data_IF_640113218344
#
_entry.id   IF_640113218344
#
_cell.length_a   1.000
_cell.length_b   1.000
_cell.length_c   1.000
_cell.angle_alpha   90.00
_cell.angle_beta   90.00
_cell.angle_gamma   90.00
#
_symmetry.space_group_name_H-M   'P 1'
#
loop_
_entity.id
_entity.type
_entity.pdbx_description
1 polymer ?
#
# COMPACT_ATOMS: atom_id res chain seq x y z
N UNK A 1 -3.47 25.58 5.34
CA UNK A 1 -3.25 25.07 4.96
C UNK A 1 -1.81 23.78 5.05
N UNK A 2 -0.77 24.70 5.27
CA UNK A 2 0.69 23.74 5.70
C UNK A 2 -0.09 23.01 7.06
N UNK A 3 -0.29 23.77 8.01
CA UNK A 3 -0.50 23.26 9.66
C UNK A 3 -1.75 22.16 9.19
N UNK A 4 -2.61 22.19 8.64
CA UNK A 4 -3.28 21.29 7.92
C UNK A 4 -3.54 19.94 7.75
N UNK A 5 -2.36 19.85 6.94
CA UNK A 5 -1.90 18.71 6.79
C UNK A 5 -0.61 18.55 7.09
N UNK A 6 -0.02 18.55 7.99
CA UNK A 6 0.53 18.55 9.21
C UNK A 6 -0.04 17.81 10.10
N UNK A 7 -1.46 18.48 10.38
CA UNK A 7 -2.22 17.27 11.63
C UNK A 7 -2.52 16.38 10.99
N UNK A 8 -3.13 15.90 10.11
CA UNK A 8 -3.32 14.92 9.35
C UNK A 8 -2.75 14.16 8.99
N UNK A 9 -1.21 14.13 8.64
CA UNK A 9 -0.31 13.13 8.46
C UNK A 9 0.42 12.93 10.29
N UNK A 10 0.08 13.52 11.07
CA UNK A 10 0.53 13.32 12.32
C UNK A 10 -1.11 12.40 13.13
N UNK A 11 -1.42 12.23 12.46
CA UNK A 11 -2.97 11.58 12.57
C UNK A 11 -2.98 10.41 12.12
N UNK A 12 -2.45 10.30 10.94
CA UNK A 12 -2.70 9.16 10.09
C UNK A 12 -1.39 7.77 10.73
N UNK A 13 0.01 8.79 11.15
CA UNK A 13 1.29 7.81 12.10
C UNK A 13 0.08 7.10 13.22
N UNK A 14 -0.46 8.45 13.85
CA UNK A 14 -0.84 7.92 14.88
C UNK A 14 -1.90 6.51 14.52
N UNK A 15 -2.82 6.55 13.80
CA UNK A 15 -3.67 5.79 13.62
C UNK A 15 -2.80 4.02 12.88
N UNK A 16 -1.79 4.18 12.37
CA UNK A 16 -1.13 2.93 11.93
C UNK A 16 -0.61 2.78 12.98
N UNK A 17 0.07 3.57 13.85
CA UNK A 17 0.94 2.74 14.99
C UNK A 17 -0.13 1.88 15.95
N UNK A 18 -1.70 2.34 16.18
CA UNK A 18 -2.65 1.92 16.70
C UNK A 18 -3.15 0.76 15.92
N UNK A 19 -3.15 0.95 14.30
CA UNK A 19 -3.55 -0.47 13.49
C UNK A 19 -2.05 -1.53 14.09
N UNK A 20 -1.21 -1.18 13.54
CA UNK A 20 -0.03 -2.13 14.11
C UNK A 20 -0.08 -2.83 15.35
N UNK A 21 -0.80 -2.22 15.83
CA UNK A 21 -0.55 -2.80 18.03
C UNK A 21 -1.56 -3.70 18.12
N UNK A 22 -2.81 -3.07 17.76
CA UNK A 22 -4.03 -4.08 17.22
C UNK A 22 -3.41 -5.50 16.27
N UNK A 23 -3.10 -5.22 15.25
CA UNK A 23 -2.51 -6.24 14.39
C UNK A 23 -1.74 -7.32 15.15
N UNK A 24 -0.90 -6.53 15.70
CA UNK A 24 0.50 -7.69 16.37
C UNK A 24 -0.01 -8.84 17.55
N UNK A 25 -1.62 -8.05 18.05
CA UNK A 25 -2.13 -9.37 19.07
C UNK A 25 -3.20 -10.11 18.45
N UNK A 26 -3.07 -10.09 17.29
CA UNK A 26 -3.48 -11.12 16.33
C UNK A 26 -2.52 -11.85 15.85
N UNK A 27 -1.79 -11.58 15.48
CA UNK A 27 -0.43 -12.07 14.87
C UNK A 27 0.38 -12.76 16.13
N UNK A 28 0.51 -12.37 17.41
CA UNK A 28 0.72 -13.16 18.36
C UNK A 28 -0.16 -14.54 18.55
N UNK A 29 -1.57 -14.20 18.92
CA UNK A 29 -2.64 -15.35 19.04
C UNK A 29 -2.22 -16.36 17.74
N UNK A 30 -1.99 -16.09 16.65
CA UNK A 30 -2.34 -17.00 15.71
C UNK A 30 -0.53 -17.90 15.65
N UNK A 31 0.39 -17.03 15.94
CA UNK A 31 1.61 -17.43 16.00
C UNK A 31 1.86 -18.79 17.44
N UNK A 32 1.14 -18.71 18.58
CA UNK A 32 0.37 -19.14 19.85
C UNK A 32 0.10 -20.50 19.21
N UNK A 33 -1.18 -20.63 18.40
CA UNK A 33 -2.02 -21.18 17.55
C UNK A 33 -0.99 -22.14 16.56
N UNK A 34 -0.20 -21.64 16.31
CA UNK A 34 1.27 -22.67 15.08
C UNK A 34 1.68 -23.42 15.83
N UNK A 35 2.49 -23.06 16.97
CA UNK A 35 3.26 -23.50 18.14
C UNK A 35 2.66 -24.55 18.52
N UNK A 36 1.40 -24.48 19.23
CA UNK A 36 0.58 -25.72 20.02
C UNK A 36 0.53 -26.66 19.04
N UNK A 37 0.35 -26.24 17.75
CA UNK A 37 -0.10 -27.32 16.81
C UNK A 37 0.98 -28.00 16.46
N UNK A 38 2.03 -27.66 16.05
CA UNK A 38 3.48 -28.03 15.95
C UNK A 38 4.05 -28.90 17.22
N UNK A 39 3.37 -28.60 18.80
CA UNK A 39 3.78 -28.90 19.77
C UNK A 39 2.68 -30.11 19.44
N UNK A 40 2.02 -30.42 19.13
CA UNK A 40 1.06 -31.63 19.21
C UNK A 40 -0.21 -31.70 20.76
N UNK A 41 0.12 -30.22 21.13
CA UNK A 41 -1.40 -29.85 22.33
C UNK A 41 -2.39 -29.84 22.13
N UNK A 42 -3.55 -30.06 22.71
CA UNK A 42 -5.01 -29.96 22.41
C UNK A 42 -5.10 -28.77 21.81
N UNK A 43 -5.81 -29.03 20.61
CA UNK A 43 -6.50 -27.68 20.20
C UNK A 43 -7.55 -27.42 20.42
N UNK A 44 -7.46 -26.58 21.18
CA UNK A 44 -8.81 -25.80 21.99
C UNK A 44 -8.30 -23.85 22.48
N UNK A 45 -8.01 -23.33 21.35
CA UNK A 45 -7.85 -22.48 21.72
C UNK A 45 -8.79 -21.24 21.07
N UNK A 46 -9.61 -20.65 21.75
CA UNK A 46 -10.05 -19.56 21.76
C UNK A 46 -9.70 -18.44 21.53
N UNK A 47 -9.62 -18.63 20.03
CA UNK A 47 -9.15 -17.45 19.22
C UNK A 47 -10.66 -16.24 19.12
N UNK A 48 -10.28 -15.48 20.26
CA UNK A 48 -10.71 -14.47 20.36
C UNK A 48 -11.97 -13.78 18.73
N UNK A 49 -12.96 -13.63 18.12
CA UNK A 49 -13.91 -13.21 17.39
C UNK A 49 -13.78 -11.68 17.19
N UNK A 50 -13.40 -10.96 18.72
CA UNK A 50 -13.47 -9.47 18.96
C UNK A 50 -12.48 -8.81 18.16
N UNK A 51 -10.95 -9.43 17.65
CA UNK A 51 -9.96 -8.72 17.22
C UNK A 51 -9.81 -8.26 15.96
N UNK A 52 -10.47 -9.64 15.10
CA UNK A 52 -10.00 -9.29 13.36
C UNK A 52 -10.84 -8.26 12.96
N UNK A 53 -12.07 -8.05 13.05
CA UNK A 53 -13.66 -6.99 12.61
C UNK A 53 -12.68 -5.85 13.25
N UNK A 54 -12.42 -5.77 13.96
CA UNK A 54 -11.40 -4.33 15.09
C UNK A 54 -10.55 -4.23 14.32
N UNK A 55 -9.80 -4.75 13.94
CA UNK A 55 -8.60 -4.76 12.73
C UNK A 55 -8.60 -3.86 11.28
N UNK A 56 -9.95 -4.87 10.51
CA UNK A 56 -10.31 -4.32 9.64
C UNK A 56 -10.87 -3.05 9.26
N UNK A 57 -11.40 -2.72 10.16
CA UNK A 57 -12.19 -1.12 10.92
C UNK A 57 -11.06 -0.21 10.96
N UNK A 58 -9.86 -0.48 11.43
CA UNK A 58 -9.14 0.13 11.32
C UNK A 58 -7.86 0.75 10.47
N UNK A 59 -8.03 -0.04 9.72
CA UNK A 59 -7.25 -0.30 8.45
C UNK A 59 -7.87 0.18 7.45
N UNK A 60 -9.52 0.04 7.16
CA UNK A 60 -9.89 0.87 6.37
C UNK A 60 -10.41 2.56 6.70
N UNK A 61 -10.31 2.88 7.67
CA UNK A 61 -10.03 4.26 8.34
C UNK A 61 -8.51 4.79 7.67
N UNK A 62 -7.75 3.96 8.31
CA UNK A 62 -6.08 4.44 7.96
C UNK A 62 -5.80 4.38 5.50
N UNK A 63 -6.32 3.58 5.73
CA UNK A 63 -5.93 3.35 3.88
C UNK A 63 -7.03 5.12 3.31
N UNK A 64 -8.80 5.30 3.75
CA UNK A 64 -9.38 5.88 3.37
C UNK A 64 -8.50 7.73 3.61
N UNK A 65 -7.79 7.66 4.85
CA UNK A 65 -7.41 8.72 5.15
C UNK A 65 -5.80 9.07 4.62
N UNK A 66 -5.12 8.39 4.21
CA UNK A 66 -3.79 8.28 3.25
C UNK A 66 -4.29 8.62 1.36
N UNK A 67 -5.77 7.86 1.47
CA UNK A 67 -6.01 8.00 -0.08
C UNK A 67 -6.63 9.37 0.10
N UNK A 68 -7.18 10.09 0.75
CA UNK A 68 -7.93 11.24 1.14
C UNK A 68 -6.66 12.37 0.31
N UNK A 69 -5.66 12.24 1.29
CA UNK A 69 -4.29 13.24 1.79
C UNK A 69 -3.87 13.24 0.36
N UNK A 70 -3.50 11.91 -0.57
CA UNK A 70 -3.00 11.91 -1.94
C UNK A 70 -3.64 12.49 -2.72
N UNK A 71 -4.99 12.56 -3.01
CA UNK A 71 -6.10 13.42 -3.87
C UNK A 71 -6.15 14.67 -3.51
N UNK A 72 -5.94 15.46 -2.44
CA UNK A 72 -5.95 16.30 -1.99
C UNK A 72 -4.59 17.12 -2.00
N UNK A 73 -3.14 16.27 -2.04
CA UNK A 73 -2.32 17.02 -2.56
C UNK A 73 -1.90 16.95 -4.36
N UNK A 74 -2.33 16.20 -4.67
CA UNK A 74 -3.09 16.38 -6.09
C UNK A 74 -4.00 17.43 -6.87
N UNK A 75 -5.06 17.56 -6.18
CA UNK A 75 -5.94 18.75 -5.99
C UNK A 75 -4.74 20.08 -5.89
N UNK A 76 -4.47 20.36 -4.74
CA UNK A 76 -3.20 21.51 -4.45
C UNK A 76 -2.31 21.44 -5.80
N UNK A 77 -1.83 20.77 -6.60
CA UNK A 77 -0.99 20.67 -7.54
C UNK A 77 -1.65 21.39 -8.76
N UNK A 78 -3.00 20.70 -8.96
CA UNK A 78 -3.95 21.52 -9.95
C UNK A 78 -3.72 22.82 -9.86
N UNK A 79 -4.66 23.17 -8.35
CA UNK A 79 -4.53 24.47 -8.08
C UNK A 79 -3.13 25.11 -8.47
N UNK A 80 -2.33 24.98 -7.92
CA UNK A 80 -0.78 25.57 -8.41
C UNK A 80 -0.69 25.95 -10.08
N UNK A 81 -0.74 24.83 -10.94
CA UNK A 81 -0.88 25.06 -12.23
C UNK A 81 -1.61 26.18 -12.57
N UNK A 82 -3.09 26.41 -12.20
CA UNK A 82 -3.69 27.23 -12.44
C UNK A 82 -3.34 28.99 -12.47
N UNK A 83 -3.19 28.86 -10.88
CA UNK A 83 -2.75 30.08 -10.24
C UNK A 83 -1.03 30.67 -10.94
N UNK A 84 -0.68 29.92 -11.33
CA UNK A 84 0.92 30.19 -12.12
C UNK A 84 0.67 30.40 -13.78
N UNK A 85 -1.20 29.86 -14.27
CA UNK A 85 -0.93 30.51 -15.65
C UNK A 85 -2.08 32.01 -15.19
N UNK A 86 -2.54 32.24 -14.55
CA UNK A 86 -2.89 33.76 -13.82
C UNK A 86 -2.42 34.73 -13.57
N UNK A 87 -0.33 34.16 -13.12
CA UNK A 87 0.41 34.45 -12.70
C UNK A 87 1.31 35.07 -14.28
N UNK A 88 0.93 34.50 -15.51
CA UNK A 88 1.45 34.57 -16.94
C UNK A 88 0.42 36.03 -16.74
N UNK A 89 -0.87 36.12 -17.17
CA UNK A 89 -1.52 36.89 -17.32
C UNK A 89 -1.59 38.43 -16.68
N UNK A 90 -1.71 39.68 -16.87
CA UNK A 90 -2.06 40.89 -16.52
C UNK A 90 -2.90 40.79 -15.73
N UNK A 91 -3.02 41.19 -14.40
CA UNK A 91 -4.47 41.43 -13.59
C UNK A 91 -4.89 42.71 -13.71
N UNK A 92 -6.42 42.47 -13.39
CA UNK A 92 -7.07 43.31 -13.86
C UNK A 92 -6.45 44.87 -13.14
N UNK A 93 -5.54 45.00 -11.90
CA UNK A 93 -5.10 46.61 -11.80
C UNK A 93 -4.21 46.76 -13.22
N UNK A 94 -2.96 45.55 -13.80
CA UNK A 94 -2.06 46.00 -14.18
C UNK A 94 -2.56 46.02 -15.79
N UNK A 95 -3.83 45.41 -15.88
CA UNK A 95 -4.34 45.76 -17.79
C UNK A 95 -4.76 47.13 -17.51
N UNK A 96 -5.47 48.12 -16.28
CA UNK A 96 -6.10 49.66 -16.32
C UNK A 96 -4.53 50.29 -16.06
N UNK A 97 -3.27 49.88 -15.19
CA UNK A 97 -2.41 50.73 -15.39
C UNK A 97 -1.77 50.54 -16.76
N UNK A 98 -2.07 49.46 -17.28
CA UNK A 98 -1.62 49.29 -19.01
C UNK A 98 -2.23 50.32 -19.96
N UNK A 99 -3.11 50.16 -19.28
CA UNK A 99 -4.19 51.70 -20.66
C UNK A 99 -3.59 53.00 -20.32
N UNK A 100 -2.75 53.57 -19.16
CA UNK A 100 -1.71 54.59 -19.18
C UNK A 100 0.04 54.48 -19.40
N UNK A 101 -0.04 53.32 -19.15
CA UNK A 101 1.64 53.11 -18.43
C UNK A 101 1.80 51.75 -19.15
N UNK A 102 2.53 51.41 -20.41
CA UNK A 102 2.86 49.80 -20.69
C UNK A 102 4.01 49.36 -20.00
N UNK A 103 4.72 50.32 -19.84
CA UNK A 103 6.28 49.93 -18.84
C UNK A 103 5.55 49.69 -17.49
N UNK A 104 4.53 50.66 -16.58
CA UNK A 104 4.68 50.93 -15.71
C UNK A 104 3.76 49.10 -15.19
N UNK A 105 2.86 48.71 -16.06
CA UNK A 105 1.87 47.80 -16.35
C UNK A 105 3.07 46.23 -16.30
N UNK A 106 3.69 46.33 -16.90
CA UNK A 106 4.81 45.18 -16.95
C UNK A 106 5.48 45.38 -15.83
N UNK A 107 5.84 46.53 -15.62
CA UNK A 107 6.89 46.55 -14.35
C UNK A 107 6.26 46.00 -12.66
N UNK A 108 4.74 45.85 -12.86
CA UNK A 108 4.18 45.68 -11.60
C UNK A 108 3.74 44.34 -11.61
N UNK A 109 3.38 43.25 -12.71
CA UNK A 109 3.64 41.96 -13.39
C UNK A 109 5.02 41.56 -13.22
N UNK A 110 5.97 42.11 -13.46
CA UNK A 110 7.21 41.46 -13.19
C UNK A 110 8.00 41.38 -11.46
N UNK A 111 7.65 42.37 -11.27
CA UNK A 111 7.22 42.81 -9.64
C UNK A 111 6.69 41.56 -8.75
N UNK A 112 5.14 41.30 -9.30
CA UNK A 112 4.20 39.90 -8.61
C UNK A 112 4.98 38.35 -8.75
N UNK A 113 5.70 38.45 -10.03
CA UNK A 113 5.96 37.35 -10.74
C UNK A 113 7.27 36.83 -9.59
N UNK A 114 8.12 37.95 -9.65
CA UNK A 114 9.61 38.09 -8.38
C UNK A 114 8.90 37.90 -7.11
N UNK A 115 8.29 38.04 -6.65
CA UNK A 115 7.32 38.40 -5.04
C UNK A 115 6.96 36.75 -4.57
N UNK A 116 6.73 36.07 -5.57
CA UNK A 116 5.88 35.14 -5.60
C UNK A 116 6.56 33.78 -5.31
N UNK A 117 6.92 32.92 -4.37
CA UNK A 117 7.79 31.75 -3.83
C UNK A 117 7.09 30.49 -4.47
N UNK A 118 7.17 30.41 -5.78
CA UNK A 118 7.50 29.21 -5.70
C UNK A 118 7.73 27.88 -5.68
N UNK A 119 9.09 28.04 -5.24
CA UNK A 119 10.06 26.82 -4.80
C UNK A 119 10.15 26.81 -3.95
N UNK A 120 9.63 27.74 -2.81
CA UNK A 120 9.20 26.85 -1.25
C UNK A 120 8.23 26.74 -1.32
N UNK A 121 6.80 26.38 -2.58
CA UNK A 121 5.35 26.10 -2.75
C UNK A 121 6.04 24.69 -2.71
N UNK A 122 6.92 24.76 -3.73
CA UNK A 122 7.37 23.11 -4.67
C UNK A 122 7.55 22.08 -3.50
N UNK A 123 8.36 22.63 -2.77
CA UNK A 123 9.43 22.18 -1.34
C UNK A 123 8.56 21.94 -0.65
N UNK A 124 7.59 22.50 0.20
CA UNK A 124 6.61 21.94 0.81
C UNK A 124 5.76 20.75 0.24
N UNK A 125 5.29 20.83 -0.64
CA UNK A 125 4.75 19.79 -1.44
C UNK A 125 4.88 18.38 -1.38
N UNK A 126 6.45 18.55 -2.24
CA UNK A 126 7.66 17.46 -2.22
C UNK A 126 7.56 17.00 -0.87
N UNK A 127 7.92 17.84 0.17
CA UNK A 127 8.71 17.43 1.63
C UNK A 127 6.76 16.65 2.27
N UNK A 128 5.58 16.82 2.31
CA UNK A 128 4.58 16.24 2.23
C UNK A 128 4.47 14.71 1.67
N UNK A 129 4.60 15.07 0.25
CA UNK A 129 4.33 13.87 0.07
C UNK A 129 5.78 12.70 0.01
N UNK A 130 7.02 12.69 -0.12
CA UNK A 130 7.87 12.40 0.77
C UNK A 130 7.90 11.67 2.19
N UNK A 131 6.74 12.64 3.10
CA UNK A 131 6.56 12.02 4.27
C UNK A 131 5.67 11.08 4.10
N UNK A 132 4.41 11.40 3.65
CA UNK A 132 3.50 10.17 3.48
C UNK A 132 3.79 9.21 2.45
N UNK A 133 5.07 9.04 1.21
CA UNK A 133 5.47 7.96 1.03
C UNK A 133 6.35 7.41 1.91
N UNK A 134 7.03 7.47 3.17
CA UNK A 134 7.78 7.05 4.18
C UNK A 134 6.83 6.08 4.82
N UNK A 135 5.74 6.54 5.34
CA UNK A 135 4.67 6.59 6.03
C UNK A 135 4.29 4.86 5.03
N UNK A 136 3.57 4.84 3.97
CA UNK A 136 3.59 4.27 3.10
C UNK A 136 4.47 2.92 2.99
N UNK A 137 5.99 3.08 2.78
CA UNK A 137 6.75 2.01 2.74
C UNK A 137 6.95 1.76 4.01
N UNK A 138 6.83 2.22 4.99
CA UNK A 138 6.98 1.64 6.64
C UNK A 138 5.88 0.23 6.49
N UNK A 139 4.87 0.97 6.61
CA UNK A 139 3.56 0.79 6.35
C UNK A 139 3.59 -1.09 5.12
N UNK A 140 4.39 -1.08 4.23
CA UNK A 140 4.22 -1.69 3.51
C UNK A 140 5.62 -2.64 3.98
N UNK A 141 6.81 -2.26 4.59
CA UNK A 141 7.48 -3.09 5.15
C UNK A 141 7.16 -4.18 5.94
N UNK A 142 6.24 -3.63 6.44
CA UNK A 142 5.53 -4.09 7.90
C UNK A 142 4.50 -5.14 6.99
N UNK A 143 3.78 -4.81 6.79
CA UNK A 143 3.12 -5.59 5.71
C UNK A 143 3.85 -6.94 5.47
N UNK A 144 4.51 -6.96 4.40
CA UNK A 144 5.22 -8.12 3.95
C UNK A 144 6.07 -8.90 5.23
N UNK A 145 6.73 -8.33 5.75
CA UNK A 145 7.31 -9.60 7.24
C UNK A 145 5.86 -10.15 7.83
N UNK A 146 5.08 -9.74 7.77
CA UNK A 146 3.82 -9.72 8.19
C UNK A 146 2.99 -11.06 7.54
N UNK A 147 2.90 -11.11 5.98
CA UNK A 147 2.84 -11.70 5.30
C UNK A 147 3.43 -13.28 5.35
N UNK A 148 4.91 -12.58 4.78
CA UNK A 148 5.98 -13.84 5.04
C UNK A 148 5.59 -14.99 6.29
N UNK A 149 5.20 -14.13 7.78
CA UNK A 149 5.19 -15.34 9.05
C UNK A 149 4.47 -15.37 8.71
N UNK A 150 2.95 -15.35 8.05
CA UNK A 150 1.11 -15.79 8.48
C UNK A 150 1.45 -16.90 7.26
N UNK A 151 1.90 -16.92 6.12
CA UNK A 151 2.28 -17.62 5.34
C UNK A 151 2.95 -18.97 5.25
N UNK A 152 4.23 -18.78 6.31
CA UNK A 152 4.79 -19.95 6.59
C UNK A 152 4.19 -20.66 8.08
N UNK A 153 3.50 -20.06 8.56
CA UNK A 153 2.37 -20.70 10.07
C UNK A 153 1.42 -21.36 9.08
N UNK A 154 0.39 -20.58 8.06
CA UNK A 154 -0.07 -21.61 7.06
C UNK A 154 0.65 -23.00 6.75
N UNK A 155 1.34 -23.23 6.43
CA UNK A 155 2.28 -23.99 5.33
C UNK A 155 2.25 -24.97 6.70
N UNK A 156 3.06 -24.24 8.01
CA UNK A 156 3.36 -25.34 9.13
C UNK A 156 2.17 -26.19 9.68
N UNK A 157 1.27 -25.48 9.46
CA UNK A 157 -0.34 -26.10 9.95
C UNK A 157 -1.17 -27.24 8.84
N UNK A 158 -0.70 -26.46 7.49
CA UNK A 158 -0.83 -27.89 6.92
C UNK A 158 -0.27 -29.20 6.91
N UNK A 159 1.04 -28.94 7.03
CA UNK A 159 1.93 -29.91 7.16
C UNK A 159 1.47 -30.90 8.08
N UNK A 160 1.46 -30.62 9.38
CA UNK A 160 0.64 -30.85 10.59
C UNK A 160 -0.37 -31.46 10.11
N UNK A 161 -1.11 -30.85 9.64
CA UNK A 161 -2.60 -31.89 9.24
C UNK A 161 -2.52 -32.78 7.94
N UNK A 162 -1.82 -32.91 7.29
CA UNK A 162 -1.23 -34.18 6.38
C UNK A 162 -0.82 -35.17 7.15
N UNK A 163 0.30 -34.82 8.55
CA UNK A 163 0.56 -35.83 9.18
C UNK A 163 -0.46 -36.51 10.02
N UNK A 164 -1.42 -35.17 10.48
CA UNK A 164 -2.53 -36.67 11.09
C UNK A 164 -2.84 -36.79 10.19
N UNK A 165 -3.34 -36.57 9.17
CA UNK A 165 -3.95 -37.25 7.77
C UNK A 165 -3.62 -38.84 7.60
N UNK A 166 -2.09 -38.91 7.72
CA UNK A 166 -1.56 -39.95 7.84
C UNK A 166 -1.86 -41.01 8.83
N UNK A 167 -1.38 -40.54 9.88
CA UNK A 167 -1.89 -41.34 10.88
C UNK A 167 -3.47 -41.60 11.42
N UNK A 168 -3.94 -41.05 11.35
CA UNK A 168 -5.62 -40.87 11.24
C UNK A 168 -6.04 -42.60 10.41
N UNK A 169 -5.44 -42.06 9.04
CA UNK A 169 -5.75 -43.25 7.86
C UNK A 169 -5.20 -44.89 8.64
N UNK A 170 -3.75 -44.37 8.99
CA UNK A 170 -3.18 -45.49 9.69
C UNK A 170 -3.93 -46.36 10.76
N UNK A 171 -4.45 -45.83 11.65
CA UNK A 171 -5.08 -46.03 13.35
C UNK A 171 -6.87 -46.85 12.66
N UNK A 172 -7.26 -45.91 11.25
CA UNK A 172 -8.34 -46.54 10.94
C UNK A 172 -8.39 -48.21 10.12
N UNK A 173 -6.54 -47.88 9.91
CA UNK A 173 -6.02 -49.84 9.27
C UNK A 173 -6.51 -50.23 10.55
N UNK A 174 -5.68 -50.51 11.23
CA UNK A 174 -5.38 -51.01 12.27
C UNK A 174 -6.59 -51.43 13.15
N UNK A 175 -7.63 -51.05 13.64
CA UNK A 175 -8.90 -51.05 13.44
C UNK A 175 -9.80 -51.90 12.56
N UNK A 176 -9.73 -51.61 11.68
CA UNK A 176 -10.05 -52.29 10.49
C UNK A 176 -9.73 -53.79 10.40
N UNK A 177 -8.43 -54.04 10.75
CA UNK A 177 -7.18 -55.34 10.82
C UNK A 177 -7.93 -56.06 12.31
N UNK A 178 -8.11 -55.39 13.38
CA UNK A 178 -8.69 -55.70 14.66
C UNK A 178 -9.72 -56.44 14.42
N UNK A 179 -10.91 -55.40 13.99
CA UNK A 179 -12.62 -56.16 14.27
C UNK A 179 -12.62 -58.04 13.64
N UNK A 180 -12.05 -58.57 12.16
CA UNK A 180 -12.03 -59.74 12.32
C UNK A 180 -10.89 -60.56 13.30
N UNK A 181 -10.22 -60.07 13.92
CA UNK A 181 -9.58 -60.41 14.79
C UNK A 181 -10.33 -60.88 16.31
N UNK A 182 -10.68 -59.79 16.79
CA UNK A 182 -12.27 -60.17 17.67
C UNK A 182 -12.77 -60.81 17.49
N UNK A 183 -13.30 -61.17 16.08
CA UNK A 183 -14.52 -61.79 15.85
C UNK A 183 -14.27 -63.51 16.11
N UNK A 184 -13.39 -63.40 15.68
CA UNK A 184 -12.93 -65.24 15.56
C UNK A 184 -12.06 -65.34 16.81
N UNK A 185 -11.78 -64.10 17.52
CA UNK A 185 -11.52 -64.54 19.07
C UNK A 185 -13.09 -64.81 20.01
N UNK A 186 -13.95 -64.42 19.56
CA UNK A 186 -15.21 -64.18 20.19
C UNK A 186 -15.71 -66.17 20.25
N UNK A 187 -15.32 -66.37 18.93
CA UNK A 187 -15.88 -67.70 18.26
C UNK A 187 -15.23 -68.74 18.89
N UNK A 188 -13.75 -68.74 19.40
CA UNK A 188 -12.54 -69.61 20.04
C UNK A 188 -12.94 -69.54 21.58
N UNK A 189 -13.41 -68.80 22.09
CA UNK A 189 -13.76 -68.29 23.67
C UNK A 189 -15.27 -68.92 23.43
N UNK A 190 -16.08 -68.84 23.01
CA UNK A 190 -16.99 -69.40 23.23
C UNK A 190 -17.59 -70.95 22.19
N UNK A 191 -16.40 -71.56 21.60
CA UNK A 191 -16.33 -72.89 21.56
C UNK A 191 -15.47 -73.75 22.44
N UNK A 192 -14.93 -73.13 23.68
CA UNK A 192 -13.47 -73.86 24.17
C UNK A 192 -14.63 -74.59 25.06
N UNK A 193 -14.61 -75.80 25.67
CA UNK A 193 -15.26 -76.48 26.77
C UNK A 193 -14.04 -77.30 27.94
N UNK A 194 -12.69 -76.58 27.86
CA UNK A 194 -12.09 -77.04 28.83
C UNK A 194 -11.87 -75.37 29.75
N UNK A 195 -12.01 -75.90 31.16
CA UNK A 195 -11.77 -74.30 31.69
C UNK A 195 -10.50 -73.47 31.52
N UNK A 196 -9.34 -74.30 31.58
CA UNK A 196 -8.20 -73.56 31.12
C UNK A 196 -7.89 -73.39 30.25
N UNK A 197 -8.20 -73.80 29.09
CA UNK A 197 -8.29 -73.31 27.68
C UNK A 197 -8.83 -72.24 27.55
N UNK A 198 -10.54 -71.78 27.79
CA UNK A 198 -11.41 -71.05 28.06
C UNK A 198 -10.50 -69.84 28.81
N UNK A 199 -10.39 -70.11 29.87
CA UNK A 199 -9.35 -68.60 30.65
C UNK A 199 -8.22 -68.05 30.25
N UNK A 200 -7.51 -68.86 29.57
CA UNK A 200 -6.22 -68.22 28.28
C UNK A 200 -7.12 -67.57 27.38
N UNK A 201 -8.22 -67.84 27.09
CA UNK A 201 -8.78 -66.88 25.74
C UNK A 201 -9.45 -65.68 26.16
N UNK A 202 -10.07 -65.75 27.48
CA UNK A 202 -10.77 -65.11 27.71
C UNK A 202 -9.59 -63.65 28.23
N UNK A 203 -8.37 -63.95 28.52
CA UNK A 203 -7.39 -63.30 28.73
C UNK A 203 -6.52 -62.69 27.51
N UNK A 204 -6.55 -63.49 26.30
CA UNK A 204 -6.30 -62.97 25.06
C UNK A 204 -7.17 -62.21 24.60
N UNK A 205 -8.68 -62.45 24.36
CA UNK A 205 -9.91 -61.66 24.25
C UNK A 205 -9.73 -60.11 24.94
N UNK A 206 -9.39 -60.22 26.28
CA UNK A 206 -9.13 -58.75 27.04
C UNK A 206 -8.08 -58.05 26.29
N UNK A 207 -7.01 -58.55 25.70
CA UNK A 207 -5.89 -57.52 25.37
C UNK A 207 -5.81 -57.10 24.11
N UNK A 208 -6.57 -57.51 23.24
CA UNK A 208 -7.28 -57.54 22.25
C UNK A 208 -8.36 -56.19 22.08
N UNK A 209 -9.30 -56.41 23.15
CA UNK A 209 -10.31 -55.72 23.36
C UNK A 209 -9.64 -54.08 23.82
N UNK A 210 -8.69 -54.57 24.54
CA UNK A 210 -8.39 -52.99 25.25
C UNK A 210 -7.16 -52.28 24.21
N UNK A 211 -6.54 -52.86 23.34
CA UNK A 211 -6.01 -52.68 22.20
C UNK A 211 -6.84 -51.84 21.27
N UNK A 212 -7.98 -52.61 21.02
CA UNK A 212 -9.15 -52.06 20.16
C UNK A 212 -9.88 -50.52 20.64
N UNK A 213 -9.82 -50.74 21.92
CA UNK A 213 -10.41 -49.40 22.69
C UNK A 213 -9.45 -48.47 22.44
N UNK A 214 -8.38 -48.53 22.33
CA UNK A 214 -7.25 -47.65 22.75
C UNK A 214 -7.10 -46.65 21.16
N UNK A 215 -7.32 -47.45 20.34
CA UNK A 215 -6.94 -47.18 18.54
C UNK A 215 -8.13 -46.85 18.40
N UNK A 216 -9.60 -46.97 18.83
CA UNK A 216 -11.11 -46.24 18.50
C UNK A 216 -10.94 -45.17 19.31
N UNK A 217 -10.23 -45.17 20.47
CA UNK A 217 -10.11 -43.83 20.99
C UNK A 217 -9.30 -42.23 20.25
N UNK A 218 -7.94 -43.01 20.20
CA UNK A 218 -7.04 -42.22 19.18
C UNK A 218 -7.70 -41.80 18.04
N UNK A 219 -8.83 -42.57 17.08
CA UNK A 219 -9.36 -42.22 16.05
C UNK A 219 -10.07 -40.70 16.20
N UNK A 220 -10.92 -41.51 17.32
CA UNK A 220 -11.39 -40.12 17.93
C UNK A 220 -10.64 -38.94 18.26
N UNK A 221 -9.49 -38.59 18.79
CA UNK A 221 -8.77 -37.74 18.86
C UNK A 221 -8.33 -36.51 17.84
N UNK A 222 -7.23 -37.43 16.48
CA UNK A 222 -7.33 -37.17 15.37
C UNK A 222 -8.26 -36.63 14.81
N UNK A 223 -9.57 -37.05 14.42
CA UNK A 223 -10.36 -36.17 13.97
C UNK A 223 -10.69 -35.32 14.80
N UNK A 224 -10.82 -35.06 15.73
CA UNK A 224 -10.88 -33.85 16.47
C UNK A 224 -9.83 -32.69 16.42
N UNK A 225 -8.71 -33.22 16.28
CA UNK A 225 -7.57 -32.44 16.07
C UNK A 225 -7.67 -32.06 14.23
N UNK A 226 -8.02 -32.97 13.71
CA UNK A 226 -7.92 -32.83 11.94
C UNK A 226 -8.89 -31.59 11.62
N UNK A 227 -10.26 -31.56 12.35
CA UNK A 227 -11.44 -30.52 12.35
C UNK A 227 -10.57 -28.88 12.77
N UNK A 228 -10.11 -29.47 13.96
CA UNK A 228 -9.79 -28.08 14.66
C UNK A 228 -8.44 -27.14 13.01
N UNK A 229 -7.50 -27.95 12.87
CA UNK A 229 -6.58 -27.33 11.78
C UNK A 229 -7.23 -26.92 10.45
N UNK A 230 -8.21 -27.66 10.20
CA UNK A 230 -8.73 -27.16 9.17
C UNK A 230 -9.44 -25.99 9.76
N UNK A 231 -10.10 -25.84 10.60
CA UNK A 231 -10.43 -24.01 10.98
C UNK A 231 -8.94 -23.37 10.99
N UNK A 232 -8.18 -23.62 11.68
CA UNK A 232 -7.02 -22.73 11.44
C UNK A 232 -6.42 -22.40 10.31
N UNK A 233 -6.17 -23.70 9.45
CA UNK A 233 -5.88 -23.23 8.01
C UNK A 233 -7.14 -22.13 7.17
N UNK A 234 -8.63 -22.27 7.49
CA UNK A 234 -9.41 -21.16 7.09
C UNK A 234 -8.85 -19.67 7.56
N UNK A 235 -8.51 -19.71 8.74
CA UNK A 235 -8.40 -18.70 9.01
C UNK A 235 -7.30 -17.73 8.96
N UNK A 236 -6.23 -18.31 8.96
CA UNK A 236 -4.77 -18.26 8.31
C UNK A 236 -5.09 -17.44 6.91
N UNK A 237 -5.55 -18.73 5.90
CA UNK A 237 -5.75 -18.19 4.83
C UNK A 237 -6.65 -16.82 4.26
N UNK A 238 -7.64 -16.71 4.90
CA UNK A 238 -8.44 -15.51 5.11
C UNK A 238 -7.46 -14.45 5.33
N UNK A 239 -6.80 -14.50 6.73
CA UNK A 239 -5.59 -13.70 6.89
C UNK A 239 -4.27 -13.32 5.98
N UNK A 240 -4.03 -14.20 5.63
CA UNK A 240 -2.88 -14.25 4.03
C UNK A 240 -3.37 -13.83 3.24
N UNK A 241 -4.87 -14.28 2.91
CA UNK A 241 -5.16 -12.95 1.63
C UNK A 241 -5.51 -11.35 2.03
N UNK A 242 -5.77 -10.84 3.21
CA UNK A 242 -5.99 -9.79 3.79
C UNK A 242 -4.64 -8.99 3.49
N UNK A 243 -3.63 -9.75 3.93
CA UNK A 243 -2.53 -9.05 4.28
C UNK A 243 -1.89 -8.76 2.67
N UNK A 244 -2.66 -9.76 1.79
CA UNK A 244 -1.80 -9.70 0.56
C UNK A 244 -2.61 -8.58 -0.31
N UNK A 245 -4.00 -8.05 -0.09
CA UNK A 245 -4.93 -6.79 0.07
C UNK A 245 -4.65 -5.53 0.20
N UNK A 246 -4.11 -5.64 1.35
CA UNK A 246 -3.54 -4.68 1.69
C UNK A 246 -1.71 -4.24 1.16
N UNK A 247 -1.31 -5.03 1.03
CA UNK A 247 0.23 -4.99 0.30
C UNK A 247 0.10 -4.24 -0.85
N UNK A 248 -1.05 -4.61 -1.79
CA UNK A 248 -1.53 -3.85 -3.02
C UNK A 248 -2.26 -2.90 -3.20
N UNK A 249 -3.13 -2.95 -2.08
CA UNK A 249 -3.47 -0.79 -1.72
C UNK A 249 -2.44 0.02 -1.45
N UNK A 250 -1.44 -1.05 -0.26
CA UNK A 250 -0.28 0.56 -0.03
C UNK A 250 0.66 0.58 -1.35
N UNK A 251 0.98 -0.67 -2.07
CA UNK A 251 1.73 -0.76 -3.42
C UNK A 251 1.39 0.41 -4.34
N UNK A 252 -0.52 0.41 -4.72
CA UNK A 252 -0.66 1.56 -5.43
C UNK A 252 -0.48 2.78 -4.86
N UNK A 253 -0.72 2.93 -3.70
CA UNK A 253 -0.81 4.32 -3.66
C UNK A 253 0.57 4.63 -3.18
N UNK A 254 1.71 3.75 -2.86
CA UNK A 254 2.74 4.42 -3.11
C UNK A 254 3.68 4.54 -4.51
N UNK A 255 3.03 4.15 -5.47
CA UNK A 255 3.26 4.38 -7.15
C UNK A 255 2.39 5.52 -7.43
N UNK A 256 0.79 5.90 -6.95
CA UNK A 256 0.26 7.14 -7.10
C UNK A 256 1.34 8.45 -6.81
N UNK A 257 1.37 8.38 -5.36
CA UNK A 257 2.38 9.54 -5.11
C UNK A 257 3.80 9.45 -5.14
N UNK A 258 4.55 8.38 -5.64
CA UNK A 258 5.47 9.03 -6.42
C UNK A 258 5.37 9.69 -7.88
N UNK A 259 4.78 9.15 -8.47
CA UNK A 259 4.25 9.73 -10.12
C UNK A 259 4.10 11.27 -9.69
N UNK A 260 2.87 10.89 -9.09
CA UNK A 260 2.50 12.50 -8.94
C UNK A 260 3.30 13.81 -8.41
N UNK A 261 4.97 12.93 -7.24
CA UNK A 261 5.63 14.01 -7.02
C UNK A 261 6.47 14.40 -8.18
N UNK A 262 6.83 13.17 -9.19
CA UNK A 262 7.74 13.21 -10.38
C UNK A 262 6.92 14.31 -11.26
N UNK A 263 6.04 13.93 -11.41
CA UNK A 263 5.24 15.11 -12.46
C UNK A 263 4.82 16.31 -11.69
N UNK A 264 4.86 16.44 -10.81
CA UNK A 264 5.14 17.61 -9.73
C UNK A 264 5.74 18.72 -9.93
N UNK A 265 6.88 17.44 -9.75
CA UNK A 265 8.14 18.62 -9.78
C UNK A 265 8.68 18.51 -11.28
N UNK A 266 8.65 17.85 -12.57
CA UNK A 266 8.44 18.34 -13.92
C UNK A 266 7.49 19.47 -14.54
N UNK A 267 6.43 20.13 -13.79
CA UNK A 267 5.36 20.59 -14.04
C UNK A 267 6.27 22.03 -13.86
N UNK A 268 6.53 21.85 -12.48
CA UNK A 268 6.77 23.33 -11.89
C UNK A 268 8.33 23.79 -12.18
N UNK A 269 9.58 22.93 -12.82
CA UNK A 269 10.51 23.47 -13.22
C UNK A 269 10.18 23.74 -14.60
N UNK A 270 9.27 23.14 -15.60
CA UNK A 270 9.16 23.68 -17.08
C UNK A 270 7.92 25.00 -16.72
N UNK A 271 7.62 25.18 -15.52
CA UNK A 271 6.46 26.39 -15.37
C UNK A 271 7.86 27.41 -15.19
N UNK A 272 8.81 27.19 -14.10
CA UNK A 272 9.82 27.92 -13.94
C UNK A 272 10.75 28.44 -15.03
N UNK A 273 11.35 27.21 -15.84
CA UNK A 273 11.82 27.92 -17.13
C UNK A 273 10.99 28.64 -17.67
N UNK A 274 9.44 28.64 -18.32
CA UNK A 274 8.93 29.11 -19.33
C UNK A 274 8.70 30.78 -18.53
N UNK A 275 8.97 31.34 -16.96
CA UNK A 275 8.84 31.97 -16.54
C UNK A 275 10.00 33.15 -17.10
N UNK A 276 11.32 32.87 -16.83
CA UNK A 276 12.48 32.87 -17.07
C UNK A 276 12.69 33.12 -18.31
N UNK A 277 11.91 32.31 -19.33
CA UNK A 277 11.93 32.89 -21.19
C UNK A 277 11.36 33.98 -20.96
N UNK A 278 10.27 34.10 -20.54
CA UNK A 278 9.45 35.16 -20.80
C UNK A 278 10.08 36.35 -20.25
N UNK A 279 10.30 36.88 -19.21
CA UNK A 279 11.54 37.63 -18.96
C UNK A 279 12.30 37.86 -19.80
N UNK A 280 13.75 37.01 -20.06
CA UNK A 280 14.63 37.16 -21.02
C UNK A 280 13.92 37.86 -22.19
N UNK A 281 12.61 37.40 -22.95
CA UNK A 281 12.08 38.27 -23.98
C UNK A 281 11.95 39.43 -24.34
N UNK A 282 11.04 39.55 -22.65
CA UNK A 282 10.85 40.78 -22.27
C UNK A 282 11.98 42.22 -22.53
N UNK A 283 13.11 41.49 -21.55
CA UNK A 283 14.60 42.09 -21.70
C UNK A 283 15.02 42.42 -22.85
N UNK A 284 14.51 41.61 -23.94
CA UNK A 284 15.16 41.68 -25.09
C UNK A 284 14.25 42.55 -26.14
N UNK A 285 13.23 42.68 -25.97
CA UNK A 285 12.42 43.81 -26.55
C UNK A 285 13.15 44.83 -25.78
N UNK A 286 12.58 44.92 -24.60
CA UNK A 286 13.20 46.08 -23.63
C UNK A 286 14.65 46.88 -24.79
N UNK A 287 15.30 45.55 -24.87
CA UNK A 287 17.02 45.98 -25.40
C UNK A 287 16.90 46.72 -26.66
N UNK A 288 16.16 45.94 -27.92
CA UNK A 288 15.95 46.48 -29.08
C UNK A 288 14.97 47.57 -29.32
N UNK A 289 14.37 47.92 -28.76
CA UNK A 289 13.17 49.29 -28.80
C UNK A 289 14.30 50.36 -28.49
N UNK A 290 15.09 49.92 -27.20
CA UNK A 290 16.25 51.46 -27.19
C UNK A 290 17.35 51.28 -27.94
N UNK A 291 17.78 50.48 -28.36
CA UNK A 291 18.35 50.18 -29.69
C UNK A 291 18.09 51.50 -30.78
N UNK A 292 17.01 50.70 -31.13
CA UNK A 292 16.46 51.52 -31.95
C UNK A 292 16.27 53.46 -32.01
N UNK A 293 16.27 53.31 -30.62
CA UNK A 293 16.20 54.61 -30.08
C UNK A 293 17.48 55.84 -30.14
N UNK A 294 18.64 54.68 -30.16
CA UNK A 294 19.60 55.38 -29.81
C UNK A 294 20.57 54.60 -31.52
N UNK A 295 20.48 55.78 -32.37
CA UNK A 295 21.52 55.06 -33.56
C UNK A 295 22.38 55.90 -33.82
N UNK A 296 23.92 55.72 -33.76
CA UNK A 296 24.28 55.24 -34.98
C UNK A 296 25.99 55.14 -34.89
N UNK A 297 26.26 54.07 -33.55
CA UNK A 297 27.66 53.17 -32.97
C UNK A 297 27.44 51.94 -32.97
N UNK A 298 25.84 51.64 -32.23
CA UNK A 298 25.83 50.57 -31.74
C UNK A 298 25.32 48.69 -32.28
N UNK A 299 25.65 48.74 -33.81
CA UNK A 299 25.33 47.82 -34.50
C UNK A 299 26.02 46.77 -34.49
N UNK A 300 27.23 46.42 -33.80
CA UNK A 300 28.21 45.42 -33.91
C UNK A 300 28.03 44.93 -32.60
N UNK A 301 27.65 45.43 -31.46
CA UNK A 301 27.13 44.81 -29.89
C UNK A 301 25.86 44.44 -30.14
N UNK A 302 24.83 45.10 -31.13
CA UNK A 302 23.55 44.35 -31.51
C UNK A 302 23.77 43.45 -31.92
N UNK A 303 24.30 42.91 -32.91
CA UNK A 303 23.94 41.63 -33.83
C UNK A 303 25.06 40.51 -32.80
N UNK A 304 25.97 40.91 -32.24
CA UNK A 304 26.71 40.11 -31.13
C UNK A 304 25.68 39.55 -29.56
N UNK A 305 24.95 40.59 -29.04
CA UNK A 305 23.93 40.91 -28.04
C UNK A 305 22.92 39.58 -28.84
N UNK A 306 22.12 39.83 -29.97
CA UNK A 306 21.20 39.52 -30.50
C UNK A 306 21.45 37.78 -30.68
N UNK A 307 22.23 37.20 -31.48
CA UNK A 307 23.39 36.08 -31.94
C UNK A 307 23.57 35.27 -30.23
N UNK A 308 23.86 35.70 -29.30
CA UNK A 308 23.94 35.08 -27.98
C UNK A 308 22.72 34.79 -27.07
N UNK A 309 21.42 35.94 -27.36
CA UNK A 309 20.02 35.44 -27.33
C UNK A 309 19.50 34.55 -27.70
N UNK A 310 19.64 34.28 -29.06
CA UNK A 310 19.05 33.20 -29.96
C UNK A 310 19.41 32.22 -29.77
N UNK A 311 20.84 32.24 -29.79
CA UNK A 311 21.48 30.67 -29.16
C UNK A 311 21.28 30.38 -27.69
N UNK A 312 21.03 31.29 -26.79
CA UNK A 312 19.95 30.51 -25.26
C UNK A 312 19.03 30.39 -25.81
N UNK A 313 18.04 30.80 -26.55
CA UNK A 313 16.60 30.68 -26.72
C UNK A 313 16.62 29.03 -27.51
N UNK A 314 17.76 28.91 -28.73
CA UNK A 314 17.95 28.14 -29.12
C UNK A 314 18.30 26.12 -28.07
N UNK A 315 18.71 26.69 -27.30
CA UNK A 315 19.50 26.07 -26.15
C UNK A 315 18.31 25.47 -25.38
N UNK A 316 16.90 26.39 -24.56
CA UNK A 316 16.04 26.41 -24.11
C UNK A 316 15.16 25.43 -25.16
N UNK A 317 15.00 25.78 -26.07
CA UNK A 317 13.82 24.98 -26.76
C UNK A 317 14.20 23.76 -26.84
N UNK A 318 15.75 23.40 -27.40
CA UNK A 318 16.13 21.57 -27.06
C UNK A 318 15.67 21.38 -25.97
N UNK A 319 16.23 21.94 -24.54
CA UNK A 319 15.69 21.40 -23.56
C UNK A 319 14.72 21.17 -23.25
N UNK A 320 13.40 22.20 -23.66
CA UNK A 320 12.13 21.85 -23.49
C UNK A 320 11.56 21.02 -24.58
N UNK A 321 12.80 20.37 -25.39
CA UNK A 321 11.78 19.49 -26.18
C UNK A 321 12.82 18.32 -25.78
N UNK A 322 13.24 17.81 -25.09
CA UNK A 322 13.37 17.15 -23.70
C UNK A 322 12.91 16.84 -22.95
N UNK A 323 12.16 17.77 -22.27
CA UNK A 323 11.61 17.96 -21.29
C UNK A 323 9.66 17.50 -21.91
N UNK A 324 9.05 17.72 -23.38
CA UNK A 324 8.44 17.02 -23.70
C UNK A 324 8.10 15.84 -23.78
N UNK A 325 9.25 15.01 -24.23
CA UNK A 325 9.26 13.61 -24.11
C UNK A 325 9.01 12.62 -22.57
N UNK A 326 9.76 13.65 -21.80
CA UNK A 326 9.53 13.05 -19.97
C UNK A 326 8.40 13.39 -19.78
N UNK A 327 7.74 14.27 -19.95
CA UNK A 327 5.98 14.77 -20.52
C UNK A 327 5.13 13.64 -20.53
N UNK A 328 5.70 13.17 -21.33
CA UNK A 328 4.68 12.31 -22.61
C UNK A 328 4.31 10.78 -21.64
N UNK A 329 5.48 10.47 -21.21
CA UNK A 329 6.01 9.39 -20.81
C UNK A 329 5.25 9.08 -18.93
N UNK A 330 5.62 10.22 -18.10
CA UNK A 330 5.20 10.75 -17.07
C UNK A 330 3.31 10.79 -16.98
N UNK A 331 2.61 11.46 -17.98
CA UNK A 331 1.78 11.46 -18.28
C UNK A 331 0.90 9.90 -18.33
N UNK A 332 1.34 9.20 -18.96
CA UNK A 332 0.83 7.65 -19.20
C UNK A 332 0.81 7.02 -18.35
N UNK A 333 2.52 6.97 -17.38
CA UNK A 333 2.49 6.29 -16.25
C UNK A 333 1.59 6.82 -15.08
N UNK A 334 1.29 7.98 -14.93
CA UNK A 334 0.07 8.54 -14.10
C UNK A 334 -1.21 8.21 -14.46
N UNK A 335 -1.70 8.62 -15.62
CA UNK A 335 -3.15 7.57 -16.01
C UNK A 335 -3.00 6.13 -15.59
N UNK A 336 -2.16 5.87 -15.69
CA UNK A 336 -1.90 4.07 -15.21
C UNK A 336 -2.17 4.06 -13.85
N UNK A 337 -1.52 4.59 -12.90
CA UNK A 337 -1.34 4.90 -11.89
C UNK A 337 -2.83 5.39 -11.46
N UNK A 338 -3.22 6.70 -11.79
CA UNK A 338 -4.75 6.96 -11.16
C UNK A 338 -5.85 5.93 -11.44
N UNK A 339 -5.68 5.40 -12.80
CA UNK A 339 -6.52 4.19 -13.35
C UNK A 339 -7.01 2.89 -12.08
N UNK A 340 -5.33 2.57 -12.10
CA UNK A 340 -5.49 1.74 -10.67
C UNK A 340 -5.29 2.13 -9.39
N UNK A 341 -5.40 3.16 -8.96
CA UNK A 341 -5.97 4.06 -7.49
C UNK A 341 -7.30 4.27 -7.43
N UNK A 342 -7.65 4.54 -8.70
CA UNK A 342 -9.59 4.84 -8.20
C UNK A 342 -10.03 3.27 -8.16
N UNK A 343 -9.82 2.46 -9.03
CA UNK A 343 -10.37 1.09 -9.38
C UNK A 343 -10.31 0.48 -7.84
N UNK A 344 -9.13 0.50 -7.06
CA UNK A 344 -8.32 -0.19 -5.86
C UNK A 344 -9.58 1.01 -4.69
N UNK A 345 -9.11 2.04 -4.71
CA UNK A 345 -9.73 3.10 -3.48
C UNK A 345 -11.32 3.84 -3.76
N UNK A 346 -12.22 3.40 -4.60
CA UNK A 346 -13.22 3.99 -4.78
C UNK A 346 -14.19 3.61 -3.67
N UNK A 347 -14.28 2.60 -3.50
CA UNK A 347 -15.18 2.05 -2.47
C UNK A 347 -14.56 2.02 -0.95
N UNK A 348 -13.74 2.18 -0.30
CA UNK A 348 -12.97 2.74 0.71
C UNK A 348 -13.41 4.44 0.86
N UNK A 349 -12.90 5.33 -0.26
CA UNK A 349 -13.27 6.38 -0.23
C UNK A 349 -14.64 6.89 -0.03
N UNK A 350 -15.98 5.93 -0.78
CA UNK A 350 -17.13 6.54 -0.38
C UNK A 350 -17.35 6.02 0.48
N UNK A 351 -17.09 4.79 1.11
CA UNK A 351 -17.31 4.35 2.72
C UNK A 351 -16.95 5.07 3.53
N UNK A 352 -16.05 6.34 3.13
CA UNK A 352 -14.78 6.75 4.11
C UNK A 352 -16.05 8.23 3.97
N UNK A 353 -16.55 8.96 2.90
CA UNK A 353 -17.64 9.82 2.69
C UNK A 353 -18.72 9.49 3.56
N UNK A 354 -19.29 8.40 3.06
CA UNK A 354 -20.80 7.88 4.45
C UNK A 354 -20.41 8.12 5.24
N UNK A 355 -19.32 7.57 5.79
CA UNK A 355 -19.07 7.60 7.51
C UNK A 355 -18.64 8.85 8.09
N UNK A 356 -18.38 9.92 7.28
CA UNK A 356 -17.94 11.10 7.78
C UNK A 356 -19.14 12.46 7.66
N UNK A 357 -20.56 11.92 8.01
CA UNK A 357 -21.57 13.02 8.11
C UNK A 357 -22.57 12.34 9.40
#
# INVERSE_FOLDING_TARGET
MSQINQQIISKIESEFNTYVDKQTKVDDALEQVANKVDQGLGINIDIEQATLDDVHTNQDVLNANIAELIVHLDKVTNKFGDTFSDMKAKTFSEKFVGFFSKNASDSMREKRIRTTDIQSNLNDLIDKSNRIESILVNQRDVLDTRLNRASENLKTIMQTREEREVELKNVGAEIRDLEPQLTRMDEKVAAATDPAERTALESEQQALNEKYNTLVNKEKELIAVSQSLDNYIRKFQVGVNSLQDQLSNVSVMISKIRIDTEQRSILYDDLATSLRTAQQQDIAHKLNDIGTAVDNEATVTMAAVGAASNQRMASMLEAHAGTMATNQEILERKRRADDAFMRRMSAVLEKHATNSY
#
